data_IF_402460741530
#
_entry.id   IF_402460741530
#
_cell.length_a   1.000
_cell.length_b   1.000
_cell.length_c   1.000
_cell.angle_alpha   90.00
_cell.angle_beta   90.00
_cell.angle_gamma   90.00
#
_symmetry.space_group_name_H-M   'P 1'
#
loop_
_entity.id
_entity.type
_entity.pdbx_description
1 polymer ?
#
# COMPACT_ATOMS: atom_id res chain seq x y z
N UNK A 1 -62.02 -38.47 -10.36
CA UNK A 1 -60.81 -39.26 -10.63
C UNK A 1 -59.33 -38.17 -10.62
N UNK A 2 -58.78 -38.30 -9.27
CA UNK A 2 -57.47 -37.41 -9.11
C UNK A 2 -57.54 -36.18 -9.08
N UNK A 3 -57.07 -35.41 -8.10
CA UNK A 3 -56.70 -33.70 -7.99
C UNK A 3 -55.08 -33.56 -8.73
N UNK A 4 -54.79 -32.45 -9.39
CA UNK A 4 -53.25 -31.60 -8.63
C UNK A 4 -53.80 -30.14 -8.46
N UNK A 5 -53.91 -29.33 -7.64
CA UNK A 5 -53.06 -28.29 -7.34
C UNK A 5 -51.87 -28.29 -8.01
N UNK A 6 -51.31 -26.79 -8.89
CA UNK A 6 -49.96 -26.28 -7.76
C UNK A 6 -50.00 -25.04 -8.37
N UNK A 7 -50.22 -24.40 -7.49
CA UNK A 7 -50.07 -22.22 -7.66
C UNK A 7 -48.45 -22.49 -7.53
N UNK A 8 -47.84 -22.03 -8.50
CA UNK A 8 -46.41 -22.08 -8.31
C UNK A 8 -46.41 -20.09 -8.02
N UNK A 9 -46.17 -19.72 -6.44
CA UNK A 9 -45.55 -18.32 -6.08
C UNK A 9 -44.01 -18.69 -6.05
N UNK A 10 -44.24 -17.78 -7.08
CA UNK A 10 -42.53 -17.75 -7.10
C UNK A 10 -42.01 -16.32 -6.47
N UNK A 11 -41.45 -16.51 -4.95
CA UNK A 11 -40.64 -15.94 -4.17
C UNK A 11 -39.69 -15.79 -4.52
N UNK A 12 -39.26 -14.31 -5.30
CA UNK A 12 -37.75 -13.84 -5.62
C UNK A 12 -37.67 -13.28 -3.79
N UNK A 13 -36.51 -14.40 -3.02
CA UNK A 13 -36.10 -13.71 -2.21
C UNK A 13 -34.72 -12.82 -3.11
N UNK A 14 -34.50 -12.14 -2.99
CA UNK A 14 -33.63 -11.25 -3.26
C UNK A 14 -32.86 -11.26 -1.60
N UNK A 15 -31.84 -12.40 -2.24
CA UNK A 15 -30.63 -12.18 -1.11
C UNK A 15 -29.58 -11.04 -1.44
N UNK A 16 -30.27 -9.59 -0.64
CA UNK A 16 -28.50 -9.32 -0.14
C UNK A 16 -27.49 -10.11 0.64
N UNK A 17 -26.59 -10.55 -0.10
CA UNK A 17 -25.17 -11.41 0.30
C UNK A 17 -24.72 -9.77 0.35
N UNK A 18 -24.86 -9.99 1.84
CA UNK A 18 -23.67 -8.66 2.70
C UNK A 18 -22.68 -9.60 2.60
N UNK A 19 -21.25 -8.79 2.10
CA UNK A 19 -20.36 -9.87 1.98
C UNK A 19 -19.97 -9.80 3.78
N UNK A 20 -20.06 -10.86 4.19
CA UNK A 20 -19.41 -11.49 5.83
C UNK A 20 -18.32 -11.14 6.16
N UNK A 21 -17.49 -10.06 6.21
CA UNK A 21 -16.15 -9.98 5.98
C UNK A 21 -15.99 -10.15 7.19
N UNK A 22 -14.96 -11.39 7.95
CA UNK A 22 -14.64 -11.78 8.89
C UNK A 22 -13.87 -11.11 9.68
N UNK A 23 -14.19 -10.51 10.51
CA UNK A 23 -13.61 -9.64 11.93
C UNK A 23 -12.15 -10.41 12.41
N UNK A 24 -11.19 -10.40 11.42
CA UNK A 24 -10.11 -11.60 12.32
C UNK A 24 -9.68 -12.51 11.07
N UNK A 25 -8.82 -11.52 10.08
CA UNK A 25 -7.93 -12.25 9.36
C UNK A 25 -6.75 -12.61 10.28
N UNK A 26 -6.39 -13.94 10.12
CA UNK A 26 -5.10 -14.38 11.13
C UNK A 26 -3.95 -13.68 10.88
N UNK A 27 -3.19 -12.95 11.50
CA UNK A 27 -2.25 -12.21 11.61
C UNK A 27 -0.88 -13.30 10.55
N UNK A 28 -0.82 -13.32 9.82
CA UNK A 28 -0.17 -14.34 8.54
C UNK A 28 0.84 -15.03 9.86
N UNK A 29 0.72 -16.17 10.33
CA UNK A 29 1.37 -16.60 11.24
C UNK A 29 3.21 -16.80 11.21
N UNK A 30 3.33 -16.56 10.18
CA UNK A 30 4.74 -16.87 8.91
C UNK A 30 5.36 -15.72 8.70
N UNK A 31 4.54 -14.44 8.69
CA UNK A 31 5.33 -13.27 7.96
C UNK A 31 5.90 -12.80 9.00
N UNK A 32 7.38 -12.83 8.90
CA UNK A 32 8.12 -12.04 9.84
C UNK A 32 8.55 -11.03 9.13
N UNK A 33 9.29 -9.90 9.21
CA UNK A 33 10.37 -8.95 8.93
C UNK A 33 11.38 -9.93 9.78
N UNK A 34 12.72 -9.65 8.64
CA UNK A 34 13.47 -10.42 9.08
C UNK A 34 14.01 -9.86 10.32
N UNK A 35 14.09 -8.71 10.92
CA UNK A 35 13.70 -8.50 12.06
C UNK A 35 13.05 -6.77 12.05
N UNK A 36 12.63 -6.44 13.11
CA UNK A 36 11.92 -5.04 13.27
C UNK A 36 13.07 -4.49 14.44
N UNK A 37 13.69 -3.88 14.10
CA UNK A 37 15.03 -3.38 14.80
C UNK A 37 14.44 -2.02 15.08
N UNK A 38 13.85 -1.07 14.26
CA UNK A 38 13.29 0.59 14.32
C UNK A 38 14.19 1.05 13.95
N UNK A 39 14.02 2.64 14.44
CA UNK A 39 15.13 3.56 13.82
C UNK A 39 14.44 4.35 12.82
N UNK A 40 13.41 4.23 12.23
CA UNK A 40 13.03 4.83 10.83
C UNK A 40 12.37 6.32 10.76
N UNK A 41 11.96 6.97 9.93
CA UNK A 41 11.31 7.79 9.58
C UNK A 41 10.28 7.90 8.71
N UNK A 42 9.17 7.63 9.02
CA UNK A 42 8.21 6.89 7.77
C UNK A 42 6.88 8.24 8.02
N UNK A 43 6.78 8.42 6.40
CA UNK A 43 5.52 9.40 6.23
C UNK A 43 4.52 8.79 5.76
N UNK A 44 3.32 8.63 6.41
CA UNK A 44 2.10 7.83 5.78
C UNK A 44 1.29 9.22 5.33
N UNK A 45 0.93 9.14 4.17
CA UNK A 45 0.36 10.26 3.28
C UNK A 45 -1.07 8.98 2.44
N UNK A 46 -2.40 9.70 3.45
CA UNK A 46 -3.42 9.55 3.13
C UNK A 46 -4.32 9.94 2.28
N UNK A 47 -5.08 9.58 0.90
CA UNK A 47 -6.27 9.96 0.39
C UNK A 47 -7.28 10.78 1.33
N UNK A 48 -7.46 11.92 1.01
CA UNK A 48 -9.11 12.59 1.77
C UNK A 48 -9.87 13.17 0.83
N UNK A 49 -9.81 12.97 -1.00
CA UNK A 49 -10.19 13.52 -1.72
C UNK A 49 -11.73 12.55 -1.73
N UNK A 50 -12.81 13.07 -2.15
CA UNK A 50 -14.46 12.84 -2.41
C UNK A 50 -14.13 11.17 -3.01
N UNK A 51 -13.84 10.67 -3.73
CA UNK A 51 -13.89 9.81 -3.95
C UNK A 51 -14.07 8.66 -3.05
N UNK A 52 -13.27 8.85 -1.96
CA UNK A 52 -13.38 7.94 0.05
C UNK A 52 -14.61 7.56 -0.09
N UNK A 53 -15.53 8.13 -0.16
CA UNK A 53 -16.90 8.05 0.18
C UNK A 53 -17.47 7.15 -0.61
N UNK A 54 -17.24 6.39 -1.78
CA UNK A 54 -17.85 5.74 -3.13
C UNK A 54 -16.78 4.44 -3.56
N UNK A 55 -15.52 4.64 -3.11
CA UNK A 55 -14.54 3.33 -3.60
C UNK A 55 -13.56 3.03 -2.22
N UNK A 56 -13.97 3.83 -0.76
CA UNK A 56 -13.60 3.27 0.29
C UNK A 56 -14.44 3.57 1.69
N UNK A 57 -15.76 2.92 0.83
CA UNK A 57 -16.33 3.10 2.39
C UNK A 57 -16.34 2.01 3.20
N UNK A 58 -15.20 1.70 3.85
CA UNK A 58 -15.42 0.60 4.79
C UNK A 58 -13.44 1.37 5.53
N UNK A 59 -13.41 2.45 4.74
CA UNK A 59 -11.89 3.06 5.48
C UNK A 59 -10.70 2.42 5.40
N UNK A 60 -10.82 1.73 4.47
CA UNK A 60 -9.46 0.50 4.39
C UNK A 60 -8.13 1.23 4.10
N UNK A 61 -8.06 2.39 3.19
CA UNK A 61 -6.88 3.35 3.25
C UNK A 61 -6.34 3.79 4.49
N UNK A 62 -7.16 4.17 5.58
CA UNK A 62 -7.10 4.38 6.81
C UNK A 62 -6.73 3.47 7.96
N UNK A 63 -7.00 2.10 7.29
CA UNK A 63 -6.92 0.79 8.27
C UNK A 63 -5.63 0.48 8.12
N UNK A 64 -5.38 0.78 6.59
CA UNK A 64 -3.99 0.31 6.03
C UNK A 64 -2.69 1.73 7.02
N UNK A 65 -3.07 2.54 6.98
CA UNK A 65 -2.14 3.41 7.69
C UNK A 65 -2.10 3.61 9.21
N UNK A 66 -2.88 3.46 9.86
CA UNK A 66 -3.03 2.96 11.59
C UNK A 66 -2.40 1.10 11.26
N UNK A 67 -2.07 -0.05 10.33
CA UNK A 67 -1.37 -1.49 10.58
C UNK A 67 -0.26 -0.92 10.55
N UNK A 68 0.01 0.26 9.54
CA UNK A 68 1.57 0.14 8.96
C UNK A 68 2.29 1.45 10.67
N UNK A 69 1.38 2.55 10.92
CA UNK A 69 1.90 2.86 12.54
C UNK A 69 2.32 1.73 13.59
N UNK A 70 0.94 0.91 14.03
CA UNK A 70 1.27 0.17 14.80
C UNK A 70 2.31 -0.94 14.69
N UNK A 71 3.25 -1.13 13.16
CA UNK A 71 3.71 -2.11 13.50
C UNK A 71 5.53 -0.83 13.74
N UNK A 72 5.19 -0.03 13.61
CA UNK A 72 6.64 1.16 13.97
C UNK A 72 6.85 1.15 15.38
N UNK A 73 7.92 0.88 16.14
CA UNK A 73 8.52 1.12 17.01
C UNK A 73 8.43 2.10 18.03
N UNK A 74 7.20 2.06 19.04
CA UNK A 74 7.38 3.83 19.60
C UNK A 74 8.71 3.80 20.69
N UNK A 75 8.47 5.06 21.14
CA UNK A 75 9.37 5.36 21.96
C UNK A 75 9.62 5.21 23.10
N UNK A 76 8.39 4.14 23.65
CA UNK A 76 8.20 3.24 24.86
C UNK A 76 8.75 1.83 24.62
N UNK A 77 8.52 1.18 23.63
CA UNK A 77 8.88 0.11 23.14
C UNK A 77 10.60 0.39 22.52
N UNK A 78 11.46 0.88 22.53
CA UNK A 78 12.59 1.18 22.24
C UNK A 78 13.30 0.33 23.50
N UNK A 79 14.71 -0.28 23.25
CA UNK A 79 15.51 -1.01 24.24
C UNK A 79 15.61 -2.31 23.92
N UNK A 80 16.66 -2.78 24.72
CA UNK A 80 17.28 -4.20 23.87
C UNK A 80 17.68 -4.80 22.93
N UNK A 81 18.19 -3.20 22.22
CA UNK A 81 18.80 -3.71 20.69
C UNK A 81 17.27 -3.05 19.33
N UNK A 82 16.50 -2.36 20.14
CA UNK A 82 15.33 -1.46 19.03
C UNK A 82 15.81 -0.27 19.28
N UNK A 83 15.62 0.41 18.10
CA UNK A 83 15.51 1.85 18.17
C UNK A 83 13.68 2.38 18.12
N UNK A 84 13.36 3.82 18.57
CA UNK A 84 12.30 3.93 18.15
C UNK A 84 12.02 4.99 16.60
N UNK A 85 11.05 4.36 15.96
CA UNK A 85 10.94 4.62 14.63
C UNK A 85 10.25 6.59 15.20
N UNK A 86 10.16 7.16 14.22
CA UNK A 86 9.55 8.41 13.77
C UNK A 86 7.84 8.27 12.91
N UNK A 87 7.07 8.93 12.59
CA UNK A 87 6.09 9.31 12.19
C UNK A 87 5.33 10.07 11.87
N UNK A 88 5.13 10.44 10.75
CA UNK A 88 4.24 12.27 10.34
C UNK A 88 3.06 11.13 9.63
N UNK A 89 2.12 11.57 9.85
CA UNK A 89 0.49 11.58 9.19
C UNK A 89 0.03 12.79 8.15
N UNK A 90 -0.26 12.35 7.22
CA UNK A 90 -0.49 13.64 5.94
C UNK A 90 -1.52 13.19 5.45
N UNK A 91 -2.70 14.22 5.07
CA UNK A 91 -3.81 13.57 4.47
C UNK A 91 -3.69 14.39 3.26
N UNK A 92 -4.34 14.25 1.92
CA UNK A 92 -4.26 15.04 0.79
C UNK A 92 -5.20 15.21 0.27
N UNK A 93 -5.61 16.24 -0.28
CA UNK A 93 -6.77 16.08 -0.96
C UNK A 93 -6.88 17.40 -2.39
N UNK A 94 -7.45 18.74 -2.35
CA UNK A 94 -6.42 19.39 -3.48
C UNK A 94 -5.26 20.25 -2.75
N UNK A 95 -5.12 20.00 -1.68
CA UNK A 95 -4.29 20.34 -0.51
C UNK A 95 -3.98 19.93 0.08
N UNK A 96 -2.59 20.11 1.01
CA UNK A 96 -2.16 19.21 2.08
C UNK A 96 -2.71 19.43 3.37
N UNK A 97 -2.49 18.47 4.14
CA UNK A 97 -2.73 18.49 5.24
C UNK A 97 -2.01 18.10 6.57
N UNK A 98 -1.15 18.10 7.05
CA UNK A 98 -0.34 17.84 8.03
C UNK A 98 -1.33 17.55 9.49
N UNK A 99 -1.34 16.59 9.82
CA UNK A 99 -2.20 15.79 11.12
C UNK A 99 -1.65 15.54 11.68
N UNK A 100 -0.58 14.67 12.03
CA UNK A 100 0.27 14.35 13.16
C UNK A 100 2.14 14.86 12.31
N UNK A 101 2.78 15.85 13.03
CA UNK A 101 4.20 16.11 12.52
C UNK A 101 5.46 15.13 12.91
N UNK A 102 6.33 14.88 12.69
CA UNK A 102 7.01 13.75 12.58
C UNK A 102 7.96 13.43 14.17
N UNK A 103 7.06 12.43 14.42
CA UNK A 103 6.66 12.30 16.27
C UNK A 103 6.55 10.66 16.44
N UNK A 104 6.29 10.53 17.78
CA UNK A 104 6.34 9.16 18.20
C UNK A 104 5.03 8.58 17.58
N UNK A 105 5.23 7.25 17.08
CA UNK A 105 4.34 6.36 16.74
C UNK A 105 2.86 6.01 17.79
N UNK A 106 3.14 5.80 18.88
CA UNK A 106 2.46 5.92 20.00
C UNK A 106 1.19 7.21 19.70
N UNK A 107 1.61 8.52 19.81
CA UNK A 107 1.36 9.49 19.39
C UNK A 107 0.35 9.38 18.17
N UNK A 108 0.27 8.71 17.14
CA UNK A 108 -0.27 9.04 15.94
C UNK A 108 -1.58 8.56 15.75
N UNK A 109 -2.36 7.57 16.28
CA UNK A 109 -3.13 6.89 16.11
C UNK A 109 -5.15 7.71 16.45
N UNK A 110 -4.73 8.96 17.06
CA UNK A 110 -5.75 9.42 17.28
C UNK A 110 -6.21 10.88 16.11
N UNK A 111 -4.67 10.60 15.23
CA UNK A 111 -5.34 11.75 14.27
C UNK A 111 -5.60 11.02 12.79
N UNK A 112 -5.81 9.82 12.69
CA UNK A 112 -6.48 9.07 11.57
C UNK A 112 -8.20 9.04 11.84
N UNK A 113 -8.98 9.62 12.72
CA UNK A 113 -10.04 10.23 12.83
C UNK A 113 -10.48 11.27 12.72
N UNK A 114 -9.07 12.10 11.84
CA UNK A 114 -9.33 13.63 11.63
C UNK A 114 -9.37 13.63 10.03
N UNK A 115 -8.95 12.28 9.48
CA UNK A 115 -9.39 12.25 7.91
C UNK A 115 -10.95 12.29 7.86
N UNK A 116 -10.51 13.25 6.79
CA UNK A 116 -12.05 13.55 5.92
C UNK A 116 -12.25 13.64 4.88
N UNK A 117 -13.07 13.41 4.05
CA UNK A 117 -13.41 13.07 2.59
C UNK A 117 -13.91 14.21 1.71
N UNK A 118 -13.14 15.30 1.40
CA UNK A 118 -13.88 16.39 0.40
C UNK A 118 -12.72 16.40 -0.48
N UNK A 119 -13.47 17.38 -1.65
CA UNK A 119 -12.17 18.12 -2.61
C UNK A 119 -11.83 17.17 -3.25
N UNK A 120 -10.76 17.76 -4.41
CA UNK A 120 -9.97 17.03 -5.28
C UNK A 120 -8.64 16.18 -5.22
N UNK A 121 -7.88 15.58 -5.60
CA UNK A 121 -6.57 14.71 -5.77
C UNK A 121 -5.62 15.34 -6.10
N UNK A 122 -4.57 15.75 -5.38
CA UNK A 122 -2.96 15.95 -5.39
C UNK A 122 -2.40 15.41 -5.03
N UNK A 123 -1.80 13.78 -5.35
CA UNK A 123 -0.97 13.14 -4.76
C UNK A 123 0.34 13.88 -4.56
N UNK A 124 0.80 14.28 -5.65
CA UNK A 124 2.15 15.14 -5.55
C UNK A 124 2.22 16.36 -4.57
N UNK A 125 1.55 16.93 -3.97
CA UNK A 125 1.36 17.43 -2.81
C UNK A 125 1.50 17.15 -1.88
N UNK A 126 1.25 15.63 -1.15
CA UNK A 126 1.46 15.05 -0.05
C UNK A 126 2.47 14.31 -0.23
N UNK A 127 3.23 14.02 -1.61
CA UNK A 127 4.15 13.51 -1.44
C UNK A 127 5.82 14.67 -1.13
N UNK A 128 5.23 15.72 -1.49
CA UNK A 128 6.21 16.65 -0.66
C UNK A 128 6.00 17.49 0.16
N UNK A 129 4.86 17.12 0.48
CA UNK A 129 5.00 17.52 2.19
C UNK A 129 5.50 16.34 3.30
N UNK A 130 5.13 15.35 2.68
CA UNK A 130 6.08 13.98 3.23
C UNK A 130 7.62 14.33 3.22
N UNK A 131 8.29 14.58 1.84
CA UNK A 131 9.57 14.74 2.13
C UNK A 131 9.95 15.95 3.08
N UNK A 132 9.33 16.63 3.11
CA UNK A 132 9.47 18.10 3.96
C UNK A 132 9.28 17.37 5.59
N UNK A 133 8.46 16.75 6.08
CA UNK A 133 8.31 16.29 7.25
C UNK A 133 9.62 15.45 7.60
N UNK A 134 10.18 14.64 6.56
CA UNK A 134 11.14 13.39 6.71
C UNK A 134 12.34 14.24 6.83
N UNK A 135 12.34 15.52 5.95
CA UNK A 135 13.81 15.80 5.76
C UNK A 135 13.83 17.12 7.05
N UNK A 136 13.32 17.64 7.78
CA UNK A 136 13.14 18.45 8.72
C UNK A 136 14.72 18.17 9.47
N UNK A 137 15.58 19.72 9.92
CA UNK A 137 16.29 19.72 11.30
C UNK A 137 16.05 19.07 12.34
N UNK A 138 16.99 18.47 12.54
CA UNK A 138 16.63 17.22 13.83
C UNK A 138 16.78 16.02 13.88
N UNK A 139 16.42 15.73 12.76
CA UNK A 139 15.98 14.26 12.62
C UNK A 139 16.57 13.48 11.48
N UNK A 140 18.39 13.89 11.45
CA UNK A 140 19.09 13.29 10.78
C UNK A 140 19.25 12.06 10.96
N UNK A 141 19.71 10.96 10.12
CA UNK A 141 19.92 11.34 8.58
C UNK A 141 18.59 11.26 8.05
N UNK A 142 18.09 11.39 6.83
CA UNK A 142 16.74 11.21 6.47
C UNK A 142 17.58 9.57 5.10
N UNK A 143 18.63 9.94 4.09
CA UNK A 143 18.76 8.97 3.27
C UNK A 143 19.11 7.19 3.59
N UNK A 144 18.09 6.52 3.15
CA UNK A 144 18.22 4.93 3.77
C UNK A 144 17.80 4.48 4.93
N UNK A 145 16.81 5.73 5.17
CA UNK A 145 16.33 5.46 6.85
C UNK A 145 14.72 6.40 6.64
N UNK A 146 14.34 6.65 5.43
CA UNK A 146 12.85 7.25 5.59
C UNK A 146 12.27 6.50 4.40
N UNK A 147 10.40 6.99 4.26
CA UNK A 147 10.00 6.28 3.34
C UNK A 147 8.74 6.84 3.36
N UNK A 148 8.22 6.70 2.38
CA UNK A 148 6.90 7.29 1.96
C UNK A 148 5.93 6.29 1.78
N UNK A 149 4.50 6.18 2.34
CA UNK A 149 3.41 5.00 2.09
C UNK A 149 2.48 6.17 1.62
N UNK A 150 2.15 5.60 0.79
CA UNK A 150 0.90 6.59 0.21
C UNK A 150 -0.21 5.68 -0.48
N UNK A 151 -1.62 6.14 -0.01
CA UNK A 151 -2.52 4.73 0.37
C UNK A 151 -3.85 6.37 -0.76
N UNK A 152 -4.11 5.53 -1.51
CA UNK A 152 -4.79 6.19 -2.62
C UNK A 152 -5.56 5.26 -3.56
N UNK A 153 -6.33 6.00 -4.40
CA UNK A 153 -7.45 5.31 -5.52
C UNK A 153 -6.57 5.62 -7.04
N UNK A 154 -5.43 6.37 -6.76
CA UNK A 154 -4.62 6.72 -7.71
C UNK A 154 -5.08 7.67 -8.79
N UNK A 155 -6.51 8.15 -8.69
CA UNK A 155 -7.04 9.67 -9.12
C UNK A 155 -5.84 10.41 -9.12
N UNK A 156 -4.99 11.00 -10.44
CA UNK A 156 -4.40 12.53 -10.08
C UNK A 156 -4.04 13.38 -10.62
N UNK A 157 -4.40 14.23 -10.30
CA UNK A 157 -4.00 15.59 -11.22
C UNK A 157 -3.03 16.58 -12.05
N UNK A 158 -2.24 15.06 -11.75
CA UNK A 158 -1.08 15.89 -12.78
C UNK A 158 0.38 14.52 -12.45
N UNK A 159 -0.06 13.60 -13.21
CA UNK A 159 1.14 12.61 -13.26
C UNK A 159 2.23 12.67 -13.49
N UNK A 160 2.48 13.68 -14.28
CA UNK A 160 4.04 14.29 -14.34
C UNK A 160 4.33 15.15 -13.27
N UNK A 161 3.73 15.95 -12.25
CA UNK A 161 4.56 16.64 -10.82
C UNK A 161 4.53 15.47 -10.40
N UNK A 162 3.48 14.07 -10.18
CA UNK A 162 3.54 13.24 -8.94
C UNK A 162 5.16 12.25 -8.97
N UNK A 163 5.55 11.88 -10.58
CA UNK A 163 6.72 11.82 -10.92
C UNK A 163 8.21 12.91 -10.43
N UNK A 164 8.00 13.61 -10.12
CA UNK A 164 8.61 14.68 -10.03
C UNK A 164 9.05 14.67 -8.65
N UNK A 165 8.02 15.23 -8.25
CA UNK A 165 7.81 14.83 -6.79
C UNK A 165 8.44 13.31 -5.86
N UNK A 166 8.42 12.21 -6.77
CA UNK A 166 8.39 10.80 -6.37
C UNK A 166 9.99 10.88 -6.86
N UNK A 167 10.67 11.37 -7.91
CA UNK A 167 12.20 11.37 -8.24
C UNK A 167 12.99 12.32 -7.12
N UNK A 168 12.24 13.32 -6.52
CA UNK A 168 13.15 14.10 -5.49
C UNK A 168 13.13 13.44 -4.28
N UNK A 169 11.89 12.78 -4.09
CA UNK A 169 12.03 11.97 -3.03
C UNK A 169 13.14 10.98 -3.35
N UNK A 170 13.41 10.35 -4.03
CA UNK A 170 14.35 9.18 -4.43
C UNK A 170 15.95 9.64 -4.01
N UNK A 171 15.96 11.44 -4.89
CA UNK A 171 17.54 11.48 -4.52
C UNK A 171 17.78 11.78 -3.36
N UNK A 172 16.96 12.01 -2.48
CA UNK A 172 17.09 11.97 -1.00
C UNK A 172 17.05 10.89 -0.29
N UNK A 173 17.47 10.02 -0.86
CA UNK A 173 17.14 8.35 -0.51
C UNK A 173 16.04 8.09 0.69
N UNK A 174 15.33 8.66 0.28
CA UNK A 174 13.54 7.86 0.48
C UNK A 174 12.79 6.94 -0.22
N UNK A 175 12.74 6.09 0.34
CA UNK A 175 12.08 4.95 -0.15
C UNK A 175 10.53 5.29 -0.63
N UNK A 176 9.69 5.36 -1.58
CA UNK A 176 8.36 5.28 -1.75
C UNK A 176 7.55 4.07 -1.92
N UNK A 177 6.51 3.76 -1.86
CA UNK A 177 5.97 2.77 -1.81
C UNK A 177 4.21 3.32 -2.21
N UNK A 178 3.37 2.91 -2.65
CA UNK A 178 2.00 2.75 -3.03
C UNK A 178 1.23 1.78 -2.95
N UNK A 179 -0.06 1.58 -2.17
CA UNK A 179 -1.31 0.98 -2.09
C UNK A 179 -2.34 2.03 -3.00
N UNK A 180 -3.00 1.21 -4.12
CA UNK A 180 -3.85 1.78 -4.80
C UNK A 180 -5.19 1.25 -4.77
N UNK A 181 -6.36 1.77 -4.20
CA UNK A 181 -7.59 1.08 -3.68
C UNK A 181 -8.45 1.05 -5.17
N UNK A 182 -8.60 0.12 -6.03
CA UNK A 182 -9.41 0.52 -7.20
C UNK A 182 -10.72 -0.01 -7.18
N UNK A 183 -11.41 0.81 -7.34
CA UNK A 183 -13.45 0.26 -7.35
C UNK A 183 -13.30 -0.34 -8.36
N UNK A 184 -13.45 -1.57 -8.53
CA UNK A 184 -13.82 -2.32 -10.38
C UNK A 184 -13.23 -1.83 -11.39
N UNK A 185 -12.21 -1.66 -11.38
CA UNK A 185 -11.34 -1.57 -12.69
C UNK A 185 -10.02 -1.39 -13.16
N UNK A 186 -9.46 -1.99 -13.66
CA UNK A 186 -8.07 -2.13 -14.01
C UNK A 186 -7.07 -1.30 -14.71
N UNK A 187 -7.28 0.07 -14.28
CA UNK A 187 -6.50 0.83 -15.20
C UNK A 187 -5.25 0.76 -14.53
N UNK A 188 -4.21 0.44 -14.73
CA UNK A 188 -2.86 0.52 -14.58
C UNK A 188 -2.56 2.12 -14.36
N UNK A 189 -1.74 2.46 -13.05
CA UNK A 189 -1.00 3.75 -13.34
C UNK A 189 -0.62 4.04 -14.36
N UNK A 190 -0.10 5.35 -14.40
CA UNK A 190 0.64 5.77 -15.57
C UNK A 190 2.13 5.18 -15.51
N UNK A 191 2.89 4.20 -16.92
CA UNK A 191 3.77 3.66 -16.07
C UNK A 191 5.05 4.62 -15.98
N UNK A 192 5.33 5.55 -16.09
CA UNK A 192 6.40 6.57 -15.65
C UNK A 192 6.05 6.75 -14.20
N UNK A 193 4.68 6.81 -13.51
CA UNK A 193 4.19 6.83 -12.30
C UNK A 193 5.09 5.41 -11.26
N UNK A 194 4.75 4.53 -12.33
CA UNK A 194 5.39 3.20 -11.73
C UNK A 194 6.71 2.76 -11.78
N UNK A 195 7.27 3.46 -12.56
CA UNK A 195 8.60 3.50 -13.02
C UNK A 195 9.47 4.04 -11.74
N UNK A 196 8.85 5.63 -11.93
CA UNK A 196 9.74 6.38 -10.30
C UNK A 196 9.52 5.49 -8.99
N UNK A 197 8.46 5.15 -9.12
CA UNK A 197 7.93 4.29 -7.66
C UNK A 197 9.20 3.39 -7.64
N UNK A 198 9.06 2.46 -8.41
CA UNK A 198 10.39 0.73 -8.65
C UNK A 198 11.47 1.68 -8.17
N UNK A 199 12.06 3.12 -8.74
CA UNK A 199 13.00 3.49 -9.11
C UNK A 199 13.44 3.79 -7.50
N UNK A 200 12.83 4.26 -6.78
CA UNK A 200 13.19 4.40 -5.37
C UNK A 200 13.17 2.93 -4.28
N UNK A 201 13.22 2.21 -5.07
CA UNK A 201 13.29 0.70 -4.23
C UNK A 201 11.81 0.28 -3.72
N UNK A 202 10.97 1.39 -3.52
CA UNK A 202 9.80 0.89 -3.07
C UNK A 202 8.37 0.16 -4.35
N UNK A 203 7.50 -0.21 -2.88
CA UNK A 203 6.55 -1.14 -4.19
C UNK A 203 5.33 -0.71 -4.31
N UNK A 204 4.50 -0.91 -5.90
CA UNK A 204 3.29 -0.71 -5.90
C UNK A 204 2.44 -2.07 -5.68
N UNK A 205 1.44 -1.64 -5.28
CA UNK A 205 0.14 -2.61 -5.57
C UNK A 205 -0.97 -2.02 -5.70
N UNK A 206 -1.62 -2.94 -6.64
CA UNK A 206 -3.28 -2.40 -6.49
C UNK A 206 -3.83 -3.33 -5.29
N UNK A 207 -5.03 -2.85 -4.61
CA UNK A 207 -5.98 -3.41 -3.63
C UNK A 207 -7.83 -3.20 -4.25
N UNK A 208 -8.00 -4.23 -3.83
CA UNK A 208 -9.19 -4.87 -4.72
C UNK A 208 -10.32 -4.85 -3.47
N UNK A 209 -9.80 -4.63 -2.15
CA UNK A 209 -10.75 -4.65 -0.76
C UNK A 209 -9.49 -5.43 0.16
N UNK A 210 -10.49 -5.46 1.72
CA UNK A 210 -9.89 -5.86 2.88
C UNK A 210 -8.55 -6.74 2.80
N UNK A 211 -8.65 -7.87 1.86
CA UNK A 211 -7.65 -8.85 2.23
C UNK A 211 -6.32 -8.35 1.30
N UNK A 212 -6.52 -7.92 0.46
CA UNK A 212 -5.43 -6.86 -0.61
C UNK A 212 -5.12 -6.21 0.37
N UNK A 213 -5.36 -4.95 0.74
CA UNK A 213 -5.33 -4.02 1.61
C UNK A 213 -4.08 -4.34 2.97
N UNK A 214 -4.65 -6.21 3.64
CA UNK A 214 -3.95 -6.32 4.61
C UNK A 214 -2.38 -7.05 4.06
N UNK A 215 -2.67 -7.94 2.60
CA UNK A 215 -1.37 -8.31 1.86
C UNK A 215 -0.65 -6.82 1.26
N UNK A 216 -1.11 -5.95 1.03
CA UNK A 216 -0.12 -4.18 0.82
C UNK A 216 0.51 -3.92 2.23
N UNK A 217 0.18 -4.12 3.06
CA UNK A 217 0.78 -3.62 4.55
C UNK A 217 2.01 -4.19 4.63
N UNK A 218 1.71 -6.16 4.64
CA UNK A 218 2.41 -7.49 4.99
C UNK A 218 3.69 -7.41 3.44
N UNK A 219 3.42 -6.72 2.64
CA UNK A 219 4.05 -6.64 1.42
C UNK A 219 5.02 -5.81 1.71
N UNK A 220 4.69 -4.11 2.16
CA UNK A 220 5.64 -3.33 2.36
C UNK A 220 6.68 -3.43 3.54
N UNK A 221 5.99 -4.41 4.62
CA UNK A 221 6.60 -4.36 6.03
C UNK A 221 7.72 -5.41 5.53
N UNK A 222 7.35 -6.38 4.83
CA UNK A 222 8.62 -7.69 4.58
C UNK A 222 9.41 -7.24 3.84
N UNK A 223 9.11 -6.46 2.73
CA UNK A 223 10.12 -6.34 1.56
C UNK A 223 10.93 -4.94 2.30
N UNK A 224 10.98 -4.75 3.19
CA UNK A 224 11.55 -3.58 3.81
C UNK A 224 10.62 -1.98 3.88
N UNK A 225 10.41 -1.15 4.74
CA UNK A 225 9.90 -0.09 4.32
C UNK A 225 10.83 1.24 4.23
N UNK A 226 11.94 0.83 4.33
CA UNK A 226 13.21 1.52 4.15
C UNK A 226 14.38 1.19 3.44
N UNK A 227 15.29 1.51 3.01
CA UNK A 227 16.63 0.87 2.32
C UNK A 227 17.47 0.30 3.49
N UNK A 228 17.37 0.52 4.65
CA UNK A 228 18.18 0.07 5.96
C UNK A 228 17.55 -1.48 6.02
N UNK A 229 16.19 -1.64 5.74
CA UNK A 229 15.36 -2.76 6.39
C UNK A 229 15.65 -3.58 5.08
N UNK A 230 16.06 -3.53 3.65
CA UNK A 230 16.66 -4.21 2.57
C UNK A 230 17.03 -3.54 1.45
N UNK A 231 18.56 -3.26 1.62
CA UNK A 231 19.37 -2.76 0.54
C UNK A 231 19.36 -3.42 -0.70
N UNK A 232 18.75 -4.52 -0.99
CA UNK A 232 18.83 -5.09 -2.35
C UNK A 232 17.43 -5.05 -2.83
N UNK A 233 15.98 -4.12 -2.84
CA UNK A 233 14.69 -4.16 -3.07
C UNK A 233 14.25 -5.22 -4.32
N UNK A 234 15.01 -5.26 -5.37
CA UNK A 234 15.20 -6.03 -6.53
C UNK A 234 14.91 -7.41 -6.14
N UNK A 235 15.56 -7.80 -5.57
CA UNK A 235 15.68 -9.17 -4.70
C UNK A 235 14.31 -9.89 -4.47
N UNK A 236 13.27 -8.90 -3.50
CA UNK A 236 12.52 -9.32 -2.92
C UNK A 236 11.28 -9.41 -3.53
N UNK A 237 10.60 -10.56 -4.02
CA UNK A 237 10.27 -10.91 -4.63
C UNK A 237 8.82 -11.81 -4.30
N UNK A 238 8.32 -11.80 -3.03
CA UNK A 238 7.48 -12.12 -2.32
C UNK A 238 6.30 -11.95 -3.33
N UNK A 239 5.27 -12.60 -3.80
CA UNK A 239 4.01 -12.98 -3.98
C UNK A 239 2.91 -12.80 -3.33
N UNK A 240 1.70 -12.22 -2.89
CA UNK A 240 0.64 -12.16 -1.94
C UNK A 240 -0.53 -12.46 -2.79
N UNK A 241 -1.49 -13.43 -2.41
CA UNK A 241 -2.76 -13.50 -2.99
C UNK A 241 -3.72 -12.49 -2.72
N UNK A 242 -4.14 -12.37 -4.10
CA UNK A 242 -4.80 -10.84 -4.31
C UNK A 242 -4.33 -9.35 -4.43
N UNK A 243 -2.92 -9.78 -4.54
CA UNK A 243 -2.22 -8.22 -4.98
C UNK A 243 -1.94 -8.76 -6.10
N UNK A 244 -2.33 -7.68 -7.05
CA UNK A 244 -1.35 -7.74 -7.87
C UNK A 244 0.01 -6.30 -7.81
N UNK A 245 1.03 -6.39 -7.99
CA UNK A 245 2.35 -6.20 -8.38
C UNK A 245 3.46 -5.14 -9.24
N UNK A 246 4.26 -4.61 -9.53
CA UNK A 246 4.53 -4.43 -10.40
C UNK A 246 6.36 -4.79 -9.95
N UNK A 247 7.20 -4.84 -11.12
CA UNK A 247 8.19 -4.95 -11.17
C UNK A 247 8.94 -4.60 -12.61
N UNK A 248 10.15 -4.08 -12.91
CA UNK A 248 10.99 -3.87 -13.62
C UNK A 248 11.87 -4.93 -14.57
N UNK A 249 11.64 -5.54 -15.57
CA UNK A 249 11.98 -6.85 -16.39
C UNK A 249 13.89 -6.17 -16.48
N UNK A 250 14.66 -7.23 -15.85
CA UNK A 250 16.39 -7.06 -15.70
C UNK A 250 16.52 -6.66 -17.03
N UNK A 251 17.85 -6.56 -17.49
CA UNK A 251 18.31 -6.68 -19.06
C UNK A 251 18.70 -8.28 -19.36
N UNK A 252 18.65 -8.94 -18.39
CA UNK A 252 18.42 -10.47 -18.48
C UNK A 252 17.26 -10.68 -19.23
N UNK A 253 15.88 -10.68 -18.94
CA UNK A 253 14.64 -10.70 -19.19
C UNK A 253 14.27 -11.67 -18.58
N UNK A 254 14.36 -11.77 -17.17
CA UNK A 254 14.23 -13.19 -15.86
C UNK A 254 13.74 -12.04 -15.14
N UNK A 255 13.00 -13.16 -14.61
CA UNK A 255 12.86 -12.36 -12.85
C UNK A 255 11.51 -13.38 -11.75
N UNK A 256 12.73 -13.97 -10.90
CA UNK A 256 11.98 -14.14 -10.18
C UNK A 256 11.04 -13.80 -9.24
N UNK A 257 9.98 -14.55 -8.93
CA UNK A 257 8.98 -14.48 -7.85
C UNK A 257 9.32 -15.72 -6.66
N UNK A 258 8.84 -15.90 -5.80
CA UNK A 258 8.29 -16.43 -4.34
C UNK A 258 6.77 -16.37 -3.67
N UNK A 259 6.03 -17.51 -3.96
CA UNK A 259 4.85 -17.61 -3.63
C UNK A 259 4.73 -18.82 -2.41
N UNK A 260 4.33 -19.07 -1.19
CA UNK A 260 4.14 -19.77 -0.33
C UNK A 260 2.93 -20.25 -0.58
N UNK A 261 2.85 -21.23 -1.21
CA UNK A 261 1.58 -22.38 -1.28
C UNK A 261 1.07 -22.98 -0.73
N UNK A 262 0.04 -23.02 -0.25
CA UNK A 262 -0.72 -23.82 1.06
C UNK A 262 -1.23 -25.45 0.10
N UNK A 263 -1.13 -26.53 1.04
CA UNK A 263 -1.66 -27.80 0.63
C UNK A 263 -3.44 -27.44 0.07
N UNK A 264 -2.93 -28.26 -1.07
CA UNK A 264 -4.72 -28.51 -2.36
C UNK A 264 -4.46 -26.68 -3.01
N UNK A 265 -3.92 -25.43 -2.53
CA UNK A 265 -4.21 -24.48 -3.22
C UNK A 265 -4.29 -24.59 -4.94
N UNK A 266 -4.71 -23.81 -5.73
CA UNK A 266 -5.11 -23.81 -6.77
C UNK A 266 -4.27 -22.31 -7.34
N UNK A 267 -3.34 -22.36 -7.78
CA UNK A 267 -2.49 -21.30 -7.81
C UNK A 267 -2.68 -20.70 -9.48
N UNK A 268 -3.08 -19.79 -9.38
CA UNK A 268 -3.35 -18.71 -10.80
C UNK A 268 -2.32 -17.45 -10.77
N UNK A 269 -2.02 -17.06 -11.69
CA UNK A 269 -0.62 -16.11 -11.83
C UNK A 269 -1.54 -15.35 -13.00
N UNK A 270 -1.81 -14.07 -12.80
CA UNK A 270 -1.82 -13.35 -14.12
C UNK A 270 -0.83 -12.39 -14.53
N UNK A 271 0.00 -12.66 -15.92
CA UNK A 271 1.02 -11.18 -15.67
C UNK A 271 0.52 -10.64 -16.88
N UNK A 272 0.57 -9.18 -16.84
CA UNK A 272 0.16 -8.67 -17.97
C UNK A 272 1.21 -7.32 -18.06
N UNK A 273 2.05 -6.66 -19.02
CA UNK A 273 2.66 -5.70 -19.55
C UNK A 273 2.14 -4.36 -19.12
N UNK A 274 2.84 -3.69 -18.57
CA UNK A 274 2.04 -2.24 -18.17
C UNK A 274 2.78 -1.64 -19.62
N UNK A 275 3.98 -1.83 -20.12
CA UNK A 275 4.47 -0.90 -20.97
C UNK A 275 4.90 -1.14 -22.27
N UNK A 276 5.80 -2.77 -22.30
CA UNK A 276 6.01 -3.08 -23.59
C UNK A 276 4.98 -4.07 -24.88
N UNK A 277 3.36 -3.89 -24.26
CA UNK A 277 2.75 -4.49 -25.00
C UNK A 277 3.18 -6.35 -24.89
N UNK A 278 2.75 -6.92 -26.19
CA UNK A 278 2.39 -8.12 -25.48
C UNK A 278 4.14 -8.80 -25.44
N UNK A 279 3.53 -9.80 -24.07
CA UNK A 279 4.55 -10.45 -24.09
C UNK A 279 4.36 -12.03 -24.17
N UNK A 280 5.36 -12.34 -24.79
CA UNK A 280 5.72 -14.14 -24.87
C UNK A 280 6.39 -14.44 -23.39
N UNK A 281 6.02 -15.05 -22.64
CA UNK A 281 6.43 -15.69 -21.55
C UNK A 281 6.30 -16.96 -21.34
N UNK A 282 7.61 -17.53 -20.77
CA UNK A 282 7.91 -18.74 -20.38
C UNK A 282 7.59 -19.03 -19.00
N UNK A 283 6.95 -19.81 -17.63
CA UNK A 283 6.76 -19.71 -16.57
C UNK A 283 7.70 -21.18 -15.80
N UNK A 284 8.68 -21.46 -15.60
CA UNK A 284 8.89 -22.45 -15.08
C UNK A 284 9.02 -22.30 -13.75
N UNK A 285 8.53 -23.37 -12.80
CA UNK A 285 8.28 -24.15 -11.54
C UNK A 285 9.63 -24.39 -10.65
#
# INVERSE_FOLDING_TARGET
MKASFLTLLLLAILSSSSPLVSRGFQKCKTLQASSNNGGRKIAIVIDESDSMETNDPWDLRIDAGRAINDWLISSGEAGGGKKADLVSIIGFDDATRLLYPLGNPSGADKVFTQISERGGTFIAGGVDEAISELTKPGHDPTANNSAIVVLTDGNDSSASKLVESIDTAGQQGIRVSFGFLTGHGTSYQDPNVLSAILGTGGMYATIDGATAQNAFVNLVIVHGLTDNDNPSPRNSTTLYNGLSIAFVLDDSGTNTLTYTAEARERLVFSIASVAAGALDMTAND
#
